data_IF_739493743405
#
_entry.id   IF_739493743405
#
_cell.length_a   1.000
_cell.length_b   1.000
_cell.length_c   1.000
_cell.angle_alpha   90.00
_cell.angle_beta   90.00
_cell.angle_gamma   90.00
#
_symmetry.space_group_name_H-M   'P 1'
#
loop_
_entity.id
_entity.type
_entity.pdbx_description
1 polymer ?
#
# COMPACT_ATOMS: atom_id res chain seq x y z
N UNK A 1 -30.03 20.84 -8.57
CA UNK A 1 -29.25 21.32 -7.78
C UNK A 1 -28.93 20.22 -7.56
N UNK A 2 -28.85 19.30 -7.77
CA UNK A 2 -28.65 18.01 -6.89
C UNK A 2 -27.13 17.43 -7.45
N UNK A 3 -25.81 17.19 -7.12
CA UNK A 3 -24.58 17.05 -7.87
C UNK A 3 -24.35 16.64 -6.69
N UNK A 4 -24.31 15.10 -5.82
CA UNK A 4 -23.84 14.51 -4.67
C UNK A 4 -24.11 12.97 -4.68
N UNK A 5 -23.75 12.43 -5.94
CA UNK A 5 -23.81 10.89 -6.15
C UNK A 5 -22.74 10.13 -6.30
N UNK A 6 -21.23 10.42 -6.71
CA UNK A 6 -20.22 10.21 -7.29
C UNK A 6 -19.22 10.36 -6.17
N UNK A 7 -19.27 9.67 -5.00
CA UNK A 7 -18.08 9.71 -4.32
C UNK A 7 -17.75 8.22 -4.48
N UNK A 8 -16.09 8.41 -4.58
CA UNK A 8 -15.42 7.46 -4.89
C UNK A 8 -15.05 5.84 -3.82
N UNK A 9 -15.57 6.46 -2.11
CA UNK A 9 -15.19 5.62 -1.33
C UNK A 9 -16.50 4.44 -1.88
N UNK A 10 -17.71 4.43 -1.78
CA UNK A 10 -18.58 3.79 -1.76
C UNK A 10 -18.16 2.69 -3.33
N UNK A 11 -17.37 2.75 -4.07
CA UNK A 11 -16.81 1.48 -5.57
C UNK A 11 -15.90 0.34 -4.23
N UNK A 12 -15.28 0.75 -3.24
CA UNK A 12 -14.61 -0.79 -3.02
C UNK A 12 -15.73 -1.45 -2.01
N UNK A 13 -16.62 -0.61 -1.09
CA UNK A 13 -17.25 -1.31 -0.41
C UNK A 13 -18.52 -2.23 -0.59
N UNK A 14 -19.03 -1.86 -2.07
CA UNK A 14 -19.81 -2.17 -2.49
C UNK A 14 -19.73 -3.28 -3.87
N UNK A 15 -18.67 -3.30 -4.27
CA UNK A 15 -18.06 -3.91 -5.26
C UNK A 15 -17.06 -5.72 -4.34
N UNK A 16 -17.09 -5.41 -3.47
CA UNK A 16 -16.46 -6.64 -2.28
C UNK A 16 -18.18 -7.49 -1.76
N UNK A 17 -18.80 -6.64 -0.92
CA UNK A 17 -20.04 -7.35 -0.78
C UNK A 17 -20.77 -7.99 -2.11
N UNK A 18 -20.87 -7.73 -3.15
CA UNK A 18 -21.41 -8.16 -4.30
C UNK A 18 -20.01 -9.04 -5.20
N UNK A 19 -19.20 -9.60 -4.62
CA UNK A 19 -18.15 -10.68 -5.23
C UNK A 19 -18.71 -11.29 -3.97
N UNK A 20 -18.28 -11.43 -3.04
CA UNK A 20 -19.12 -12.42 -1.36
C UNK A 20 -20.08 -13.29 -1.76
N UNK A 21 -21.29 -12.39 -2.09
CA UNK A 21 -22.75 -12.55 -2.54
C UNK A 21 -22.18 -13.77 -3.91
N UNK A 22 -21.37 -13.19 -4.97
CA UNK A 22 -21.70 -14.18 -6.10
C UNK A 22 -20.94 -15.51 -5.72
N UNK A 23 -19.78 -15.34 -4.94
CA UNK A 23 -19.27 -16.82 -4.59
C UNK A 23 -19.72 -17.68 -3.65
N UNK A 24 -20.88 -17.36 -3.03
CA UNK A 24 -21.74 -18.21 -2.43
C UNK A 24 -22.65 -18.59 -2.96
N UNK A 25 -23.31 -17.89 -4.35
CA UNK A 25 -24.15 -18.67 -5.01
C UNK A 25 -23.34 -20.09 -5.98
N UNK A 26 -22.26 -19.16 -6.36
CA UNK A 26 -21.40 -20.38 -7.44
C UNK A 26 -21.41 -21.61 -5.97
N UNK A 27 -20.90 -21.06 -4.80
CA UNK A 27 -20.38 -22.49 -3.90
C UNK A 27 -21.91 -23.53 -3.27
N UNK A 28 -22.71 -23.12 -3.96
CA UNK A 28 -23.65 -23.86 -3.59
C UNK A 28 -24.37 -24.49 -4.26
N UNK A 29 -23.84 -23.65 -6.15
CA UNK A 29 -23.85 -24.78 -7.04
C UNK A 29 -23.24 -25.86 -7.32
N UNK A 30 -21.75 -25.65 -6.99
CA UNK A 30 -20.50 -26.66 -7.00
C UNK A 30 -20.97 -27.87 -5.99
N UNK A 31 -21.46 -27.25 -5.06
CA UNK A 31 -22.25 -28.62 -4.10
C UNK A 31 -23.27 -29.27 -4.18
N UNK A 32 -24.06 -28.52 -5.00
CA UNK A 32 -25.13 -29.43 -5.67
C UNK A 32 -24.95 -30.40 -6.27
N UNK A 33 -23.88 -30.11 -7.63
CA UNK A 33 -23.03 -30.78 -8.78
C UNK A 33 -22.30 -31.74 -8.34
N UNK A 34 -22.03 -32.16 -7.02
CA UNK A 34 -21.34 -32.89 -6.53
C UNK A 34 -19.91 -32.77 -6.75
N UNK A 35 -19.32 -31.72 -7.39
CA UNK A 35 -17.74 -31.40 -7.87
C UNK A 35 -17.24 -30.36 -7.06
N UNK A 36 -17.92 -30.40 -5.60
CA UNK A 36 -17.45 -29.71 -4.65
C UNK A 36 -16.13 -30.19 -3.89
N UNK A 37 -14.63 -30.09 -4.63
CA UNK A 37 -13.40 -30.39 -3.92
C UNK A 37 -13.27 -29.60 -2.82
N UNK A 38 -13.46 -29.56 -1.63
CA UNK A 38 -12.41 -28.81 -0.70
C UNK A 38 -11.47 -28.46 -0.28
N UNK A 39 -10.70 -29.78 -1.19
CA UNK A 39 -8.75 -29.79 -1.25
C UNK A 39 -8.44 -29.06 -2.15
N UNK A 40 -9.36 -28.26 -3.25
CA UNK A 40 -8.60 -27.99 -4.68
C UNK A 40 -8.86 -26.39 -3.57
N UNK A 41 -9.83 -25.82 -3.43
CA UNK A 41 -9.86 -24.40 -2.43
C UNK A 41 -9.18 -24.47 -1.71
N UNK A 42 -8.51 -25.20 -1.03
CA UNK A 42 -7.60 -24.85 0.32
C UNK A 42 -6.25 -24.86 -0.64
N UNK A 43 -5.82 -26.34 -1.33
CA UNK A 43 -4.67 -25.50 -2.68
C UNK A 43 -4.58 -23.64 -3.18
N UNK A 44 -5.70 -23.49 -3.45
CA UNK A 44 -5.75 -22.18 -4.39
C UNK A 44 -5.15 -21.11 -3.43
N UNK A 45 -5.98 -21.12 -2.00
CA UNK A 45 -5.64 -20.07 -0.94
C UNK A 45 -4.32 -20.38 -0.54
N UNK A 46 -3.54 -21.46 -0.40
CA UNK A 46 -2.00 -21.85 -0.04
C UNK A 46 -1.23 -21.07 -1.13
N UNK A 47 -1.57 -20.85 -2.48
CA UNK A 47 -0.32 -20.65 -3.58
C UNK A 47 0.17 -18.85 -3.37
N UNK A 48 -1.02 -18.24 -2.15
CA UNK A 48 -0.78 -17.25 -2.31
C UNK A 48 0.96 -16.44 -1.49
N UNK A 49 1.24 -17.28 -1.03
CA UNK A 49 2.40 -17.29 -0.23
C UNK A 49 3.32 -16.44 -0.17
N UNK A 50 3.66 -16.85 -1.93
CA UNK A 50 4.83 -15.87 -2.87
C UNK A 50 3.91 -14.63 -2.90
N UNK A 51 2.95 -14.55 -3.09
CA UNK A 51 1.92 -12.76 -3.48
C UNK A 51 2.65 -12.21 -2.39
N UNK A 52 2.21 -13.21 -1.26
CA UNK A 52 2.42 -12.20 0.62
C UNK A 52 3.57 -11.63 0.72
N UNK A 53 4.57 -12.43 0.58
CA UNK A 53 6.00 -11.62 0.82
C UNK A 53 6.71 -11.31 -0.61
N UNK A 54 5.95 -11.28 -1.77
CA UNK A 54 6.76 -10.14 -2.82
C UNK A 54 5.66 -8.77 -2.30
N UNK A 55 4.62 -8.55 -1.59
CA UNK A 55 3.88 -7.53 -1.37
C UNK A 55 4.48 -6.58 0.27
N UNK A 56 5.03 -7.90 0.96
CA UNK A 56 5.71 -6.92 2.20
C UNK A 56 6.92 -6.42 1.53
N UNK A 57 8.14 -7.42 1.08
CA UNK A 57 9.23 -6.93 0.31
C UNK A 57 9.35 -5.84 -0.04
N UNK A 58 7.75 -5.38 -1.36
CA UNK A 58 7.59 -4.37 -2.32
C UNK A 58 7.42 -2.92 -1.32
N UNK A 59 6.61 -3.15 -0.49
CA UNK A 59 6.38 -2.04 0.60
C UNK A 59 7.36 -1.62 1.89
N UNK A 60 8.47 -2.82 1.90
CA UNK A 60 9.84 -2.38 2.22
C UNK A 60 10.85 -1.63 1.44
N UNK A 61 10.73 -2.38 0.31
CA UNK A 61 11.38 -1.05 -0.81
C UNK A 61 10.52 0.25 -0.85
N UNK A 62 9.68 0.43 -0.36
CA UNK A 62 8.94 1.91 -0.81
C UNK A 62 9.10 2.67 0.75
N UNK A 63 9.67 1.88 1.45
CA UNK A 63 9.90 2.40 2.72
C UNK A 63 11.44 3.15 2.93
N UNK A 64 12.33 2.10 2.79
CA UNK A 64 14.02 2.45 2.16
C UNK A 64 14.28 3.49 0.86
N UNK A 65 13.43 3.03 -0.21
CA UNK A 65 14.17 3.80 -1.63
C UNK A 65 13.29 5.23 -1.40
N UNK A 66 11.96 5.29 -0.77
CA UNK A 66 11.16 6.47 -1.03
C UNK A 66 11.84 8.07 -0.13
N UNK A 67 12.42 7.56 1.00
CA UNK A 67 13.24 8.78 1.04
C UNK A 67 14.80 9.02 0.52
N UNK A 68 15.53 7.91 -0.28
CA UNK A 68 16.35 8.02 -0.97
C UNK A 68 15.98 9.01 -2.44
N UNK A 69 15.02 8.47 -2.91
CA UNK A 69 14.03 8.89 -4.14
C UNK A 69 14.05 10.07 -4.25
N UNK A 70 12.93 10.55 -2.58
CA UNK A 70 12.45 12.06 -2.22
C UNK A 70 14.00 12.74 -2.34
N UNK A 71 14.87 12.22 -1.88
CA UNK A 71 16.55 13.28 -1.41
C UNK A 71 17.12 13.03 -3.00
N UNK A 72 17.04 12.69 -3.60
CA UNK A 72 17.88 12.59 -5.05
C UNK A 72 17.00 13.41 -6.01
N UNK A 73 15.63 13.23 -5.88
CA UNK A 73 14.72 14.35 -6.38
C UNK A 73 14.62 15.78 -6.18
N UNK A 74 14.80 15.78 -5.22
CA UNK A 74 14.84 17.09 -4.31
C UNK A 74 16.54 17.77 -4.48
N UNK A 75 17.08 17.11 -4.52
CA UNK A 75 19.03 17.88 -4.93
C UNK A 75 18.81 17.83 -6.33
N UNK A 76 18.07 16.99 -7.09
CA UNK A 76 18.30 17.83 -8.51
C UNK A 76 17.45 18.75 -9.12
N UNK A 77 16.65 19.29 -8.11
CA UNK A 77 15.52 20.39 -7.97
C UNK A 77 16.22 21.55 -7.44
N UNK A 78 16.96 21.44 -6.34
CA UNK A 78 17.49 22.67 -5.96
C UNK A 78 18.89 23.25 -6.47
N UNK A 79 19.64 21.97 -7.33
CA UNK A 79 20.90 22.19 -8.41
C UNK A 79 20.03 23.21 -9.32
N UNK A 80 19.30 22.45 -10.03
CA UNK A 80 18.58 23.64 -10.67
C UNK A 80 17.66 25.01 -10.26
N UNK A 81 17.27 25.31 -9.29
CA UNK A 81 16.31 26.60 -8.85
C UNK A 81 17.42 27.31 -7.63
N UNK A 82 18.19 27.02 -7.42
CA UNK A 82 19.15 28.08 -6.39
C UNK A 82 20.43 28.31 -6.09
N UNK A 83 20.88 26.73 -6.39
CA UNK A 83 22.36 26.15 -6.13
C UNK A 83 23.39 26.20 -7.43
N UNK A 84 23.97 27.44 -7.73
CA UNK A 84 25.04 27.37 -8.32
C UNK A 84 26.25 26.74 -8.00
N UNK A 85 26.43 25.93 -6.97
CA UNK A 85 27.42 25.24 -6.17
C UNK A 85 26.21 23.91 -5.07
N UNK A 86 27.17 22.82 -5.25
CA UNK A 86 26.92 21.63 -4.77
C UNK A 86 27.04 22.45 -3.21
N UNK A 87 26.12 22.48 -2.35
CA UNK A 87 26.14 22.47 -0.52
C UNK A 87 25.65 21.52 -0.04
N UNK A 88 26.17 20.64 0.11
CA UNK A 88 25.76 19.04 0.76
C UNK A 88 25.41 19.62 2.17
N UNK A 89 25.29 21.16 2.82
CA UNK A 89 25.01 21.38 3.81
C UNK A 89 23.57 21.43 3.75
N UNK A 90 22.93 21.25 3.15
CA UNK A 90 21.12 21.45 2.62
C UNK A 90 20.14 20.15 3.20
N UNK A 91 21.63 19.20 2.78
CA UNK A 91 20.85 17.61 2.47
C UNK A 91 21.11 17.05 3.79
N UNK A 92 21.93 17.46 4.39
CA UNK A 92 22.07 17.23 6.22
C UNK A 92 21.14 17.95 6.80
N UNK A 93 21.02 19.08 6.28
CA UNK A 93 19.42 19.38 7.25
C UNK A 93 18.39 18.51 7.12
N UNK A 94 17.81 18.40 5.43
CA UNK A 94 16.74 17.78 5.42
C UNK A 94 16.65 15.97 5.73
N UNK A 95 18.09 15.65 5.79
CA UNK A 95 18.53 14.69 6.19
C UNK A 95 17.63 14.27 7.96
N UNK A 96 18.25 15.45 8.80
CA UNK A 96 17.89 15.06 9.99
C UNK A 96 16.32 15.60 10.30
N UNK A 97 15.65 16.68 9.67
CA UNK A 97 14.42 17.07 9.67
C UNK A 97 13.59 15.49 9.20
N UNK A 98 14.33 15.14 8.14
CA UNK A 98 13.69 13.69 7.98
C UNK A 98 13.81 12.35 8.85
N UNK A 99 14.67 12.68 9.62
CA UNK A 99 14.28 11.93 10.94
C UNK A 99 13.75 11.53 11.99
N UNK A 100 13.52 13.16 12.30
CA UNK A 100 12.66 13.16 13.11
C UNK A 100 11.34 13.18 12.85
N UNK A 101 11.26 13.56 11.63
CA UNK A 101 9.62 13.67 11.34
C UNK A 101 8.85 11.59 11.10
N UNK A 102 10.28 11.01 10.72
CA UNK A 102 9.88 8.99 10.39
C UNK A 102 9.79 8.61 11.88
N UNK A 103 10.93 9.59 13.22
CA UNK A 103 10.41 8.85 14.09
C UNK A 103 9.33 9.37 14.84
N UNK A 104 8.92 10.20 14.53
CA UNK A 104 7.53 11.17 15.23
C UNK A 104 6.42 10.04 14.82
N UNK A 105 6.41 9.87 12.99
CA UNK A 105 5.27 8.99 12.59
C UNK A 105 5.51 7.31 13.23
N UNK A 106 6.17 6.68 13.63
CA UNK A 106 6.46 5.22 14.41
C UNK A 106 5.95 5.54 15.50
N UNK A 107 6.66 6.57 16.25
CA UNK A 107 5.77 6.64 18.13
C UNK A 107 4.36 7.21 17.80
N UNK A 108 3.59 7.48 16.89
CA UNK A 108 1.93 7.45 16.68
C UNK A 108 1.61 6.18 16.28
N UNK A 109 1.90 5.73 14.88
CA UNK A 109 1.37 4.46 14.93
C UNK A 109 1.72 3.21 16.17
N UNK A 110 2.47 3.18 17.25
CA UNK A 110 2.70 2.72 18.13
C UNK A 110 1.80 3.20 19.13
N UNK A 111 1.28 4.25 19.50
CA UNK A 111 0.64 4.50 20.22
C UNK A 111 -0.92 4.10 20.08
N UNK A 112 -1.38 4.15 18.84
CA UNK A 112 -2.46 4.16 18.28
C UNK A 112 -2.49 1.99 18.33
N UNK A 113 -1.87 1.63 18.46
CA UNK A 113 -1.86 -0.02 19.03
C UNK A 113 -2.32 -0.18 20.37
N UNK A 114 -2.13 0.85 21.06
CA UNK A 114 -2.54 0.60 22.58
C UNK A 114 -3.93 0.91 23.13
#
# INVERSE_FOLDING_TARGET
MSDDIFSPENIGVGVEDSEEKRIKRLEKIEKRLGRYDKAEKIKHKKNNILMKYFLVATNMIYILAGPILLMLGAYLLLEKFIFKKQQPIVLIIFLIIGAFTGYWSLIKQVRDIK
#
